data_IF_310026166940
#
_entry.id   IF_310026166940
#
_cell.length_a   1.000
_cell.length_b   1.000
_cell.length_c   1.000
_cell.angle_alpha   90.00
_cell.angle_beta   90.00
_cell.angle_gamma   90.00
#
_symmetry.space_group_name_H-M   'P 1'
#
loop_
_entity.id
_entity.type
_entity.pdbx_description
1 polymer ?
#
# COMPACT_ATOMS: atom_id res chain seq x y z
N UNK A 1 -31.24 -58.60 28.92
CA UNK A 1 -30.41 -58.11 29.46
C UNK A 1 -29.41 -57.38 29.12
N UNK A 2 -29.81 -56.33 28.10
CA UNK A 2 -29.11 -55.43 27.17
C UNK A 2 -28.34 -54.25 27.71
N UNK A 3 -26.87 -54.61 27.63
CA UNK A 3 -25.97 -53.44 29.06
C UNK A 3 -24.83 -53.12 27.72
N UNK A 4 -25.02 -51.89 27.50
CA UNK A 4 -24.00 -50.87 27.15
C UNK A 4 -23.18 -50.78 25.89
N UNK A 5 -23.73 -50.54 24.93
CA UNK A 5 -23.02 -49.16 24.21
C UNK A 5 -23.24 -47.93 24.11
N UNK A 6 -22.43 -47.29 25.37
CA UNK A 6 -22.28 -45.47 24.67
C UNK A 6 -21.36 -45.03 24.05
N UNK A 7 -21.89 -44.82 23.24
CA UNK A 7 -21.20 -44.12 21.86
C UNK A 7 -21.06 -42.72 22.43
N UNK A 8 -19.74 -42.47 22.79
CA UNK A 8 -19.31 -41.22 23.29
C UNK A 8 -18.99 -40.26 21.65
N UNK A 9 -19.89 -40.02 21.01
CA UNK A 9 -19.82 -38.80 20.28
C UNK A 9 -20.03 -37.46 20.75
N UNK A 10 -19.16 -37.17 20.51
CA UNK A 10 -18.24 -35.87 21.09
C UNK A 10 -18.32 -34.75 20.27
N UNK A 11 -19.56 -34.53 19.23
CA UNK A 11 -19.60 -33.60 17.91
C UNK A 11 -18.71 -32.47 18.60
N UNK A 12 -17.73 -31.83 18.06
CA UNK A 12 -17.05 -30.93 18.74
C UNK A 12 -17.67 -29.81 17.49
N UNK A 13 -18.52 -28.86 18.16
CA UNK A 13 -19.28 -27.59 17.91
C UNK A 13 -18.48 -26.44 18.12
N UNK A 14 -17.14 -26.63 17.01
CA UNK A 14 -16.56 -25.42 16.24
C UNK A 14 -17.37 -24.31 16.21
N UNK A 15 -17.54 -23.01 17.01
CA UNK A 15 -18.06 -21.98 16.18
C UNK A 15 -17.59 -21.54 14.56
N UNK A 16 -18.05 -22.08 13.73
CA UNK A 16 -18.05 -20.83 12.49
C UNK A 16 -17.34 -19.91 12.63
N UNK A 17 -15.85 -19.07 12.52
CA UNK A 17 -15.63 -17.98 12.57
C UNK A 17 -16.96 -17.33 11.72
N UNK A 18 -17.14 -16.31 12.07
CA UNK A 18 -17.79 -15.39 11.32
C UNK A 18 -17.22 -14.44 10.56
N UNK A 19 -16.71 -15.18 9.69
CA UNK A 19 -15.86 -13.84 8.33
C UNK A 19 -17.17 -12.63 8.10
N UNK A 20 -16.48 -11.77 9.05
CA UNK A 20 -17.27 -10.41 8.77
C UNK A 20 -17.22 -10.28 7.73
N UNK A 21 -18.65 -9.80 7.28
CA UNK A 21 -18.47 -9.42 5.66
C UNK A 21 -17.87 -8.01 5.58
N UNK A 22 -17.13 -8.21 4.05
CA UNK A 22 -16.66 -7.09 3.81
C UNK A 22 -17.21 -5.23 4.07
N UNK A 23 -16.43 -4.64 5.02
CA UNK A 23 -17.07 -3.25 5.04
C UNK A 23 -17.21 -2.33 3.79
N UNK A 24 -18.78 -2.09 3.63
CA UNK A 24 -18.58 -1.46 2.32
C UNK A 24 -18.10 0.20 2.11
N UNK A 25 -18.06 0.90 3.21
CA UNK A 25 -17.54 1.99 3.34
C UNK A 25 -15.77 1.90 3.20
N UNK A 26 -15.18 0.83 3.03
CA UNK A 26 -13.42 0.98 3.39
C UNK A 26 -13.27 1.54 1.51
N UNK A 27 -13.85 0.92 0.67
CA UNK A 27 -13.17 1.85 -0.14
C UNK A 27 -13.33 3.53 -0.96
N UNK A 28 -14.49 3.78 -0.14
CA UNK A 28 -14.38 5.42 -0.06
C UNK A 28 -13.31 6.16 1.29
N UNK A 29 -12.97 5.32 2.12
CA UNK A 29 -12.11 5.95 2.82
C UNK A 29 -10.82 6.25 2.10
N UNK A 30 -10.79 5.09 1.41
CA UNK A 30 -9.17 4.84 0.70
C UNK A 30 -9.26 6.23 -0.28
N UNK A 31 -10.69 6.28 -0.68
CA UNK A 31 -10.44 7.16 -1.99
C UNK A 31 -9.98 8.24 -1.35
N UNK A 32 -11.49 8.75 -0.27
CA UNK A 32 -10.92 10.10 0.34
C UNK A 32 -9.38 10.47 0.84
N UNK A 33 -8.70 9.35 1.36
CA UNK A 33 -7.18 9.89 2.24
C UNK A 33 -6.60 10.07 0.95
N UNK A 34 -7.09 9.41 -0.10
CA UNK A 34 -5.81 9.54 -1.58
C UNK A 34 -5.75 11.11 -2.43
N UNK A 35 -7.26 11.20 -2.22
CA UNK A 35 -7.42 12.49 -2.58
C UNK A 35 -7.10 13.96 -1.42
N UNK A 36 -6.86 13.75 -0.72
CA UNK A 36 -6.60 14.06 0.34
C UNK A 36 -5.10 14.57 0.32
N UNK A 37 -4.30 13.00 0.32
CA UNK A 37 -2.85 13.34 -0.22
C UNK A 37 -2.19 13.98 -1.44
N UNK A 38 -3.47 13.62 -2.49
CA UNK A 38 -2.99 14.61 -3.46
C UNK A 38 -2.97 15.78 -3.57
N UNK A 39 -4.36 16.75 -2.94
CA UNK A 39 -4.15 17.59 -3.07
C UNK A 39 -3.41 18.45 -1.81
N UNK A 40 -2.20 17.90 -1.08
CA UNK A 40 -1.51 18.32 -0.68
C UNK A 40 0.09 17.86 -0.31
N UNK A 41 0.52 16.85 -1.50
CA UNK A 41 1.59 16.81 -1.50
C UNK A 41 1.62 16.50 -3.22
N UNK A 42 1.53 16.22 -4.01
CA UNK A 42 0.98 15.84 -5.40
C UNK A 42 1.64 17.02 -6.19
N UNK A 43 1.84 18.06 -6.07
CA UNK A 43 2.87 19.15 -6.57
C UNK A 43 4.46 18.89 -6.51
N UNK A 44 4.60 18.59 -5.44
CA UNK A 44 5.59 18.43 -4.61
C UNK A 44 6.55 17.43 -6.15
N UNK A 45 6.03 17.11 -6.38
CA UNK A 45 6.41 15.69 -7.10
C UNK A 45 6.69 16.48 -8.71
N UNK A 46 6.23 17.78 -9.36
CA UNK A 46 6.82 18.26 -10.11
C UNK A 46 8.22 18.86 -10.38
N UNK A 47 9.01 19.20 -9.07
CA UNK A 47 9.86 19.75 -8.91
C UNK A 47 10.74 18.88 -7.98
N UNK A 48 10.39 17.58 -7.14
CA UNK A 48 11.14 17.23 -6.40
C UNK A 48 10.61 15.98 -6.06
N UNK A 49 11.00 14.59 -6.34
CA UNK A 49 10.51 13.35 -5.79
C UNK A 49 10.39 13.34 -4.38
N UNK A 50 11.83 13.90 -3.98
CA UNK A 50 12.11 12.74 -2.49
C UNK A 50 11.35 14.38 -1.40
N UNK A 51 10.83 15.55 -2.10
CA UNK A 51 10.02 16.63 -1.73
C UNK A 51 8.62 16.01 -1.18
N UNK A 52 8.20 15.56 -2.44
CA UNK A 52 7.31 14.31 -2.48
C UNK A 52 7.28 13.34 -1.68
N UNK A 53 8.23 12.64 -1.32
CA UNK A 53 7.90 11.39 -0.80
C UNK A 53 8.09 12.03 0.83
N UNK A 54 8.33 12.87 1.54
CA UNK A 54 9.17 13.19 2.68
C UNK A 54 7.45 13.75 3.25
N UNK A 55 6.96 14.30 2.17
CA UNK A 55 5.00 15.24 2.62
C UNK A 55 4.53 13.91 2.58
N UNK A 56 4.39 12.92 1.96
CA UNK A 56 3.75 11.35 1.96
C UNK A 56 3.84 10.91 3.52
N UNK A 57 5.26 10.80 3.27
CA UNK A 57 6.03 9.99 5.08
C UNK A 57 5.71 11.21 6.26
N UNK A 58 5.19 12.66 6.09
CA UNK A 58 5.09 12.79 7.23
C UNK A 58 3.38 12.69 7.03
N UNK A 59 2.74 12.74 6.52
CA UNK A 59 1.30 12.07 6.29
C UNK A 59 0.99 10.76 7.40
N UNK A 60 1.90 10.15 6.73
CA UNK A 60 1.88 8.76 7.70
C UNK A 60 2.37 8.62 9.03
N UNK A 61 2.90 9.20 9.21
CA UNK A 61 3.36 9.65 10.68
C UNK A 61 2.20 9.75 11.95
N UNK A 62 0.96 9.96 11.80
CA UNK A 62 0.30 9.81 12.27
C UNK A 62 -0.95 9.03 12.34
N UNK A 63 -0.50 7.77 11.30
CA UNK A 63 -0.93 6.64 10.45
C UNK A 63 -0.71 5.68 11.48
N UNK A 64 -0.26 5.23 12.42
CA UNK A 64 0.18 4.07 13.41
C UNK A 64 0.05 2.90 13.02
N UNK A 65 -1.60 2.62 12.72
CA UNK A 65 -2.31 1.45 12.33
C UNK A 65 -2.52 1.48 10.74
N UNK A 66 -2.37 0.26 10.31
CA UNK A 66 -3.22 -0.31 9.03
C UNK A 66 -4.60 -0.62 8.63
N UNK A 67 -4.77 0.77 8.08
CA UNK A 67 -6.10 1.05 8.08
C UNK A 67 -6.39 2.03 6.91
N UNK A 68 -7.89 1.97 6.20
CA UNK A 68 -8.23 2.80 5.22
C UNK A 68 -7.15 4.06 4.64
N UNK A 69 -6.78 4.84 5.72
CA UNK A 69 -6.60 6.13 5.27
C UNK A 69 -4.87 5.84 5.11
N UNK A 70 -4.05 4.85 5.83
CA UNK A 70 -2.84 4.87 5.66
C UNK A 70 -2.90 4.01 4.39
N UNK A 71 -3.42 3.08 3.89
CA UNK A 71 -3.99 2.77 2.55
C UNK A 71 -4.03 3.42 1.67
N UNK A 72 -4.85 4.49 1.78
CA UNK A 72 -4.94 5.33 0.61
C UNK A 72 -3.74 6.06 0.49
N UNK A 73 -3.26 6.87 1.45
CA UNK A 73 -1.78 7.64 1.20
C UNK A 73 -0.73 6.48 0.39
N UNK A 74 -0.26 5.18 1.02
CA UNK A 74 0.66 4.83 0.45
C UNK A 74 0.33 4.36 -1.21
N UNK A 75 -0.73 4.07 -1.47
CA UNK A 75 -1.15 3.71 -2.46
C UNK A 75 -1.35 4.93 -3.27
N UNK A 76 -1.52 6.02 -3.10
CA UNK A 76 -1.05 7.09 -3.84
C UNK A 76 0.24 7.42 -3.60
N UNK A 77 0.71 7.05 -3.19
CA UNK A 77 2.34 7.97 -2.99
C UNK A 77 3.02 6.79 -4.16
N UNK A 78 2.48 5.45 -4.01
CA UNK A 78 3.10 4.59 -5.28
C UNK A 78 3.06 4.90 -6.51
N UNK A 79 1.17 5.53 -6.65
CA UNK A 79 0.85 6.16 -8.26
C UNK A 79 1.50 7.21 -8.72
N UNK A 80 1.46 8.26 -7.77
CA UNK A 80 2.33 9.51 -8.07
C UNK A 80 3.73 9.33 -8.40
N UNK A 81 4.60 8.81 -7.81
CA UNK A 81 6.28 8.27 -8.06
C UNK A 81 5.89 7.55 -9.44
N UNK A 82 5.21 6.42 -9.60
CA UNK A 82 5.10 5.22 -10.70
C UNK A 82 4.99 6.24 -12.18
N UNK A 83 3.93 6.93 -12.07
CA UNK A 83 3.71 7.77 -13.26
C UNK A 83 5.31 8.84 -13.22
N UNK A 84 5.45 9.58 -12.76
CA UNK A 84 6.65 10.34 -12.41
C UNK A 84 8.41 9.49 -13.23
N UNK A 85 8.10 8.23 -12.65
CA UNK A 85 9.56 7.32 -13.05
C UNK A 85 9.06 7.01 -14.44
N UNK A 86 7.97 7.14 -15.40
CA UNK A 86 7.96 6.82 -16.85
C UNK A 86 8.85 7.98 -17.52
N UNK A 87 9.02 9.42 -16.69
CA UNK A 87 9.20 10.56 -17.05
C UNK A 87 11.27 10.64 -16.88
N UNK A 88 11.14 9.49 -16.58
CA UNK A 88 12.88 9.69 -15.95
C UNK A 88 12.91 10.51 -14.69
N UNK A 89 12.38 10.95 -14.35
CA UNK A 89 12.39 11.80 -12.98
C UNK A 89 13.36 11.31 -11.83
N UNK A 90 14.26 11.42 -11.38
CA UNK A 90 15.51 11.30 -10.51
C UNK A 90 14.89 10.81 -9.08
N UNK A 91 15.06 9.51 -8.27
CA UNK A 91 14.29 9.36 -7.44
C UNK A 91 12.81 8.51 -7.52
N UNK A 92 12.25 8.61 -8.43
CA UNK A 92 10.76 8.39 -8.72
C UNK A 92 10.31 6.76 -8.86
N UNK A 93 11.51 6.34 -9.37
CA UNK A 93 11.58 4.91 -9.74
C UNK A 93 11.53 4.06 -7.97
N UNK A 94 12.75 4.88 -6.79
CA UNK A 94 13.19 4.50 -5.69
C UNK A 94 11.94 4.61 -4.49
N UNK A 95 11.08 5.89 -4.84
CA UNK A 95 10.23 6.44 -3.86
C UNK A 95 8.90 5.67 -4.30
N UNK A 96 8.26 4.82 -5.80
CA UNK A 96 7.50 4.20 -6.01
C UNK A 96 7.68 2.99 -5.65
N UNK A 97 9.44 1.69 -5.44
CA UNK A 97 9.06 0.70 -5.13
C UNK A 97 9.14 1.08 -3.20
N UNK A 98 9.38 1.79 -2.95
CA UNK A 98 9.46 2.10 -1.08
C UNK A 98 7.74 1.70 -1.01
N UNK A 99 7.07 2.95 -1.75
CA UNK A 99 5.59 2.92 -1.18
C UNK A 99 5.04 1.34 -1.45
N UNK A 100 5.50 0.78 -3.26
CA UNK A 100 5.17 -0.43 -3.25
C UNK A 100 5.13 -1.91 -2.31
N UNK A 101 6.13 -1.14 -1.27
CA UNK A 101 6.51 -2.65 -0.47
C UNK A 101 5.17 -1.73 1.05
N UNK A 102 4.92 -0.61 0.93
CA UNK A 102 4.33 -0.44 2.30
C UNK A 102 2.87 -0.49 2.16
N UNK A 103 2.30 0.06 1.00
CA UNK A 103 0.80 -0.24 0.29
C UNK A 103 0.64 -1.42 0.50
N UNK A 104 1.34 -2.40 -0.21
CA UNK A 104 1.27 -3.91 -0.37
C UNK A 104 0.89 -4.29 1.09
N UNK A 105 2.28 -3.69 1.96
CA UNK A 105 1.58 -4.83 3.47
C UNK A 105 0.28 -4.54 4.65
N UNK A 106 -0.27 -3.16 3.92
CA UNK A 106 -1.52 -2.50 4.64
C UNK A 106 -2.57 -3.53 3.68
N UNK A 107 -2.47 -3.52 2.60
CA UNK A 107 -3.78 -4.28 1.73
C UNK A 107 -3.47 -5.78 1.89
N UNK A 108 -2.51 -6.32 2.31
CA UNK A 108 -3.15 -7.41 2.85
C UNK A 108 -3.45 -7.59 3.92
N UNK A 109 -3.31 -6.91 4.98
CA UNK A 109 -4.07 -6.78 6.54
C UNK A 109 -5.55 -6.29 5.99
N UNK A 110 -5.78 -5.62 5.16
CA UNK A 110 -7.43 -5.07 5.05
C UNK A 110 -8.14 -6.06 3.97
N UNK A 111 -7.13 -6.99 3.36
CA UNK A 111 -7.70 -7.69 2.61
C UNK A 111 -8.36 -7.23 1.56
N UNK A 112 -8.17 -6.62 0.38
CA UNK A 112 -8.63 -5.73 -0.64
C UNK A 112 -7.84 -6.33 -2.10
N UNK A 113 -8.33 -6.76 -2.89
CA UNK A 113 -8.09 -6.39 -4.16
C UNK A 113 -7.11 -5.96 -5.27
N UNK A 114 -6.64 -5.96 -5.89
CA UNK A 114 -5.77 -4.92 -6.57
C UNK A 114 -6.66 -4.29 -7.52
N UNK A 115 -7.95 -4.99 -8.22
CA UNK A 115 -8.65 -3.89 -8.67
C UNK A 115 -9.57 -2.74 -7.61
N UNK A 116 -10.20 -3.37 -6.80
CA UNK A 116 -10.50 -2.47 -5.91
C UNK A 116 -9.73 -1.55 -5.30
N UNK A 117 -8.53 -1.97 -5.21
CA UNK A 117 -8.08 -0.65 -4.52
C UNK A 117 -7.30 0.13 -5.75
N UNK A 118 -7.14 0.02 -7.41
CA UNK A 118 -6.94 0.42 -8.39
C UNK A 118 -7.77 1.32 -8.25
N UNK A 119 -9.00 1.05 -8.14
CA UNK A 119 -10.47 1.98 -8.98
C UNK A 119 -10.28 3.26 -8.01
N UNK A 120 -9.79 3.31 -6.72
CA UNK A 120 -9.95 4.08 -5.69
C UNK A 120 -8.65 5.88 -5.99
N UNK A 121 -7.80 5.61 -7.31
CA UNK A 121 -7.26 6.39 -7.89
C UNK A 121 -7.55 6.55 -9.13
N UNK A 122 -7.75 7.34 -9.56
CA UNK A 122 -8.42 7.38 -11.06
C UNK A 122 -7.16 7.42 -11.88
N UNK A 123 -7.86 6.44 -13.38
CA UNK A 123 -6.71 5.95 -14.68
C UNK A 123 -6.40 4.83 -14.79
N UNK A 124 -5.96 4.23 -15.43
CA UNK A 124 -6.23 2.90 -16.09
C UNK A 124 -5.39 1.65 -15.36
N UNK A 125 -6.54 0.88 -15.26
CA UNK A 125 -5.97 0.03 -14.07
C UNK A 125 -5.40 -1.09 -14.14
N UNK A 126 -6.07 -1.38 -15.55
CA UNK A 126 -5.01 -2.80 -16.28
C UNK A 126 -3.67 -2.57 -16.32
N UNK A 127 -3.56 -1.40 -17.18
CA UNK A 127 -1.64 -0.89 -16.95
C UNK A 127 -1.58 -0.46 -15.89
N UNK A 128 -1.69 0.09 -14.79
CA UNK A 128 -1.29 0.34 -13.31
C UNK A 128 -1.03 -1.31 -12.65
N UNK A 129 -1.89 -2.23 -13.14
CA UNK A 129 -1.46 -3.33 -12.10
C UNK A 129 -0.57 -4.49 -12.92
N UNK A 130 -0.57 -3.94 -14.22
CA UNK A 130 0.82 -4.96 -14.81
C UNK A 130 2.04 -4.18 -14.29
N UNK A 131 1.96 -2.80 -14.55
CA UNK A 131 3.41 -2.46 -13.85
C UNK A 131 3.81 -2.69 -12.77
N UNK A 132 2.47 -2.37 -11.41
CA UNK A 132 2.92 -3.16 -10.07
C UNK A 132 3.17 -4.40 -9.66
N UNK A 133 2.69 -5.86 -10.87
CA UNK A 133 3.01 -6.34 -10.81
C UNK A 133 4.89 -6.97 -11.60
N UNK A 134 4.81 -6.19 -12.12
CA UNK A 134 6.49 -5.96 -12.97
C UNK A 134 7.35 -5.60 -11.97
N UNK A 135 6.83 -4.57 -11.01
CA UNK A 135 7.61 -4.00 -10.53
C UNK A 135 8.13 -4.93 -9.34
N UNK A 136 7.09 -5.61 -9.02
CA UNK A 136 7.77 -6.64 -7.98
C UNK A 136 7.80 -7.93 -8.16
N UNK A 137 8.26 -8.40 -9.46
CA UNK A 137 9.25 -9.12 -9.64
C UNK A 137 10.42 -8.32 -10.10
N UNK A 138 10.61 -7.06 -10.47
CA UNK A 138 11.73 -7.17 -10.24
C UNK A 138 12.97 -6.93 -9.51
N UNK A 139 14.37 -6.51 -9.20
CA UNK A 139 15.13 -6.50 -8.13
C UNK A 139 14.84 -5.14 -7.61
N UNK A 140 15.08 -4.88 -6.42
CA UNK A 140 14.58 -3.98 -6.00
C UNK A 140 16.28 -2.66 -6.55
N UNK A 141 15.41 -1.21 -6.77
CA UNK A 141 16.27 -0.64 -7.77
C UNK A 141 17.39 -0.25 -6.38
N UNK A 142 18.41 0.35 -7.73
CA UNK A 142 19.85 0.67 -7.04
C UNK A 142 19.98 1.71 -6.41
N UNK A 143 20.47 1.77 -4.77
CA UNK A 143 20.85 2.62 -3.50
C UNK A 143 21.04 4.09 -4.58
N UNK A 144 20.48 4.95 -4.50
CA UNK A 144 21.00 6.12 -5.02
C UNK A 144 22.11 6.85 -3.90
N UNK A 145 22.84 7.95 -4.60
CA UNK A 145 23.91 8.80 -3.57
C UNK A 145 23.32 9.75 -2.72
N UNK A 146 22.20 9.93 -2.58
CA UNK A 146 21.18 10.57 -1.56
C UNK A 146 21.14 9.26 -0.59
N UNK A 147 20.88 8.32 -0.62
CA UNK A 147 20.43 7.39 0.49
C UNK A 147 21.72 7.06 0.77
N UNK A 148 22.81 7.53 0.85
CA UNK A 148 24.05 7.29 1.29
C UNK A 148 24.78 7.98 2.58
N UNK A 149 24.99 7.77 4.03
CA UNK A 149 25.26 8.44 4.61
C UNK A 149 26.34 9.42 4.67
N UNK A 150 26.00 11.06 5.05
CA UNK A 150 27.13 11.69 4.71
C UNK A 150 28.23 11.60 5.23
N UNK A 151 29.33 11.26 4.38
CA UNK A 151 30.80 10.43 5.09
C UNK A 151 31.32 12.15 5.52
N UNK A 152 30.70 13.11 5.84
CA UNK A 152 31.57 14.02 6.18
C UNK A 152 32.77 14.85 5.59
N UNK A 153 33.54 13.46 5.04
CA UNK A 153 34.39 14.38 4.59
C UNK A 153 34.50 15.14 2.80
N UNK A 154 34.08 16.54 3.50
CA UNK A 154 34.85 17.65 2.09
C UNK A 154 35.62 18.46 3.09
N UNK A 155 36.91 18.29 3.12
CA UNK A 155 37.81 19.11 3.13
C UNK A 155 38.97 19.92 1.72
#
# INVERSE_FOLDING_TARGET
MLRHLLAFLLVLSLPAAIAGAPDPALPGRITEAALDAQGRCYRLIHHDTFAYEACLTGLLAEEKKAGPRRLGIEYFGFVGALNSARLGMLGAQDTAWVFLQRFRATQRKLRIDDASLCATVPGDCEVRIARMKLMEKSPPPPRQPHDLPDDGHRH
#
